data_IF_867132509877
#
_entry.id   IF_867132509877
#
_cell.length_a   1.000
_cell.length_b   1.000
_cell.length_c   1.000
_cell.angle_alpha   90.00
_cell.angle_beta   90.00
_cell.angle_gamma   90.00
#
_symmetry.space_group_name_H-M   'P 1'
#
loop_
_entity.id
_entity.type
_entity.pdbx_description
1 polymer ?
#
# COMPACT_ATOMS: atom_id res chain seq x y z
N UNK A 1 30.59 -29.39 27.91
CA UNK A 1 30.24 -27.67 28.25
C UNK A 1 29.34 -27.89 26.51
N UNK A 2 28.42 -27.72 26.96
CA UNK A 2 27.18 -27.46 25.73
C UNK A 2 27.12 -26.17 25.07
N UNK A 3 27.91 -25.85 24.34
CA UNK A 3 27.66 -24.49 23.70
C UNK A 3 25.81 -24.76 22.93
N UNK A 4 24.73 -23.84 23.82
CA UNK A 4 23.97 -23.37 23.19
C UNK A 4 23.66 -23.06 20.93
N UNK A 5 23.65 -23.57 20.46
CA UNK A 5 23.40 -23.69 18.95
C UNK A 5 21.85 -23.07 18.91
N UNK A 6 21.75 -21.50 19.79
CA UNK A 6 20.37 -20.99 19.48
C UNK A 6 20.10 -21.03 17.88
N UNK A 7 19.21 -22.03 17.37
CA UNK A 7 18.89 -21.72 15.94
C UNK A 7 18.55 -20.44 15.53
N UNK A 8 19.24 -19.77 15.08
CA UNK A 8 18.47 -18.40 14.41
C UNK A 8 17.76 -19.17 13.75
N UNK A 9 16.11 -19.30 13.51
CA UNK A 9 16.04 -19.11 12.24
C UNK A 9 15.90 -18.15 11.75
N UNK A 10 16.73 -17.83 10.11
CA UNK A 10 17.00 -16.05 9.91
C UNK A 10 15.50 -15.80 9.39
N UNK A 11 15.10 -14.72 10.40
CA UNK A 11 13.78 -13.97 9.92
C UNK A 11 13.65 -14.05 8.09
N UNK A 12 13.02 -14.03 7.72
CA UNK A 12 12.63 -13.87 5.97
C UNK A 12 12.51 -12.08 6.18
N UNK A 13 13.70 -11.60 5.30
CA UNK A 13 13.73 -10.06 5.03
C UNK A 13 13.05 -9.58 3.67
N UNK A 14 11.45 -8.87 3.79
CA UNK A 14 10.42 -8.62 2.77
C UNK A 14 10.99 -7.39 2.49
N UNK A 15 11.44 -6.69 1.30
CA UNK A 15 11.53 -5.45 0.92
C UNK A 15 10.00 -5.48 -0.35
N UNK A 16 9.22 -4.26 0.04
CA UNK A 16 8.33 -3.88 -0.75
C UNK A 16 8.22 -2.29 -1.57
N UNK A 17 8.29 -2.42 -2.88
CA UNK A 17 8.49 -0.87 -3.29
C UNK A 17 7.51 -0.47 -4.40
N UNK A 18 7.02 0.60 -3.39
CA UNK A 18 5.81 1.47 -3.75
C UNK A 18 4.71 0.84 -2.55
N UNK A 19 3.56 1.65 -2.02
CA UNK A 19 2.86 1.80 -1.34
C UNK A 19 1.08 2.35 -1.97
N UNK A 20 1.27 1.75 -3.07
CA UNK A 20 -0.27 1.75 -4.00
C UNK A 20 -0.78 0.25 -3.39
N UNK A 21 -1.71 0.18 -4.28
CA UNK A 21 -2.76 -0.82 -3.44
C UNK A 21 -2.26 -2.10 -3.87
N UNK A 22 -1.52 -2.67 -4.49
CA UNK A 22 -0.66 -3.78 -4.96
C UNK A 22 0.36 -4.14 -3.74
N UNK A 23 1.37 -2.83 -3.22
CA UNK A 23 1.98 -2.79 -2.79
C UNK A 23 1.79 -3.29 -1.00
N UNK A 24 0.66 -2.28 -0.61
CA UNK A 24 0.24 -2.59 0.72
C UNK A 24 -0.78 -3.90 0.82
N UNK A 25 -1.31 -4.80 -0.42
CA UNK A 25 -1.75 -5.91 -0.64
C UNK A 25 -0.75 -6.43 -0.06
N UNK A 26 0.63 -6.45 -0.94
CA UNK A 26 1.75 -7.79 -1.06
C UNK A 26 2.07 -7.59 0.73
N UNK A 27 2.38 -6.32 1.24
CA UNK A 27 3.13 -6.14 2.33
C UNK A 27 1.81 -6.90 3.31
N UNK A 28 0.96 -6.56 3.53
CA UNK A 28 -0.24 -7.08 4.37
C UNK A 28 -0.47 -8.73 4.45
N UNK A 29 -0.47 -9.01 3.06
CA UNK A 29 -0.47 -10.77 3.60
C UNK A 29 0.65 -11.56 3.60
N UNK A 30 1.93 -10.62 3.19
CA UNK A 30 3.39 -11.24 4.22
C UNK A 30 3.53 -11.26 5.74
N UNK A 31 3.01 -10.29 6.16
CA UNK A 31 2.59 -9.98 7.66
C UNK A 31 1.40 -11.31 7.90
N UNK A 32 0.61 -11.16 7.02
CA UNK A 32 -0.55 -12.17 7.65
C UNK A 32 -0.15 -13.37 7.70
N UNK A 33 0.89 -14.26 6.87
CA UNK A 33 0.90 -15.39 6.51
C UNK A 33 2.47 -15.32 6.59
N UNK A 34 3.51 -15.03 7.11
CA UNK A 34 4.36 -15.32 7.49
C UNK A 34 4.89 -14.37 8.75
N UNK A 35 4.52 -15.72 10.14
CA UNK A 35 4.67 -14.78 11.42
C UNK A 35 6.17 -14.89 11.37
N UNK A 36 6.84 -13.34 12.05
CA UNK A 36 8.37 -13.22 11.73
C UNK A 36 9.12 -12.76 10.95
N UNK A 37 8.39 -12.70 9.78
CA UNK A 37 9.24 -11.98 8.55
C UNK A 37 9.14 -10.34 8.78
N UNK A 38 10.55 -9.93 8.63
CA UNK A 38 10.57 -8.75 8.56
C UNK A 38 10.00 -7.93 7.43
N UNK A 39 9.16 -6.99 7.41
CA UNK A 39 9.20 -6.42 6.08
C UNK A 39 8.95 -4.57 6.45
N UNK A 40 9.86 -4.24 5.54
CA UNK A 40 9.34 -3.00 5.30
C UNK A 40 8.75 -2.29 3.29
N UNK A 41 8.57 -1.26 3.97
CA UNK A 41 7.73 -0.97 2.64
C UNK A 41 7.93 0.37 2.22
N UNK A 42 8.93 0.76 1.15
CA UNK A 42 9.03 2.07 0.71
C UNK A 42 8.26 2.65 -0.37
N UNK A 43 7.94 4.25 -0.54
CA UNK A 43 7.06 4.71 -1.02
C UNK A 43 7.83 6.15 -1.25
N UNK A 44 7.71 6.22 -2.72
CA UNK A 44 8.32 7.37 -3.05
C UNK A 44 7.35 9.07 -2.42
N UNK A 45 6.03 8.99 -2.43
CA UNK A 45 4.98 10.13 -2.23
C UNK A 45 5.46 9.91 -0.54
N UNK A 46 4.36 11.04 -0.46
CA UNK A 46 4.28 11.86 1.05
C UNK A 46 3.32 11.26 1.79
N UNK A 47 2.41 10.28 1.06
CA UNK A 47 1.12 9.27 1.42
C UNK A 47 0.95 8.31 0.54
N UNK A 48 0.16 7.31 1.29
CA UNK A 48 0.27 6.04 0.32
C UNK A 48 -1.14 6.26 -0.52
N UNK A 49 -1.01 5.14 -1.33
CA UNK A 49 -2.32 5.03 -2.36
C UNK A 49 -1.84 5.32 -3.84
N UNK A 50 -0.90 5.57 -4.17
CA UNK A 50 -0.11 5.63 -5.49
C UNK A 50 -1.02 6.06 -6.74
N UNK A 51 -1.24 5.53 -7.23
CA UNK A 51 -1.98 6.33 -8.17
C UNK A 51 -3.25 7.10 -7.77
N UNK A 52 -3.99 6.78 -6.98
CA UNK A 52 -5.30 7.39 -6.13
C UNK A 52 -4.70 8.26 -5.63
N UNK A 53 -4.05 8.70 -4.97
CA UNK A 53 -3.66 10.43 -4.68
C UNK A 53 -3.53 11.11 -6.18
N UNK A 54 -4.29 12.10 -5.67
CA UNK A 54 -4.60 13.17 -6.94
C UNK A 54 -3.78 14.53 -6.36
N UNK A 55 -3.23 14.87 -7.54
CA UNK A 55 -2.45 16.60 -7.30
C UNK A 55 -2.05 17.16 -8.47
N UNK A 56 -2.11 18.38 -8.11
CA UNK A 56 -2.17 19.48 -9.63
C UNK A 56 -0.80 19.58 -10.47
N UNK A 57 0.07 19.08 -9.73
CA UNK A 57 1.68 18.83 -10.02
C UNK A 57 1.54 17.56 -11.20
N UNK A 58 2.40 18.27 -12.08
CA UNK A 58 2.57 17.66 -13.25
C UNK A 58 4.32 16.72 -13.09
N UNK A 59 4.44 15.22 -13.58
CA UNK A 59 5.70 14.87 -14.20
C UNK A 59 6.72 16.03 -14.56
N UNK A 60 8.05 15.28 -13.87
CA UNK A 60 8.40 14.48 -13.32
C UNK A 60 8.05 14.71 -11.74
N UNK A 61 7.58 15.74 -10.73
CA UNK A 61 7.00 15.67 -9.86
C UNK A 61 6.05 14.38 -9.17
N UNK A 62 5.15 14.14 -9.71
CA UNK A 62 4.47 13.02 -9.36
C UNK A 62 3.87 11.94 -10.07
N UNK A 63 3.93 10.62 -10.42
CA UNK A 63 3.69 9.44 -11.15
C UNK A 63 2.26 9.62 -10.75
N UNK A 64 1.18 9.90 -10.35
CA UNK A 64 -0.44 10.17 -10.21
C UNK A 64 -0.73 10.56 -11.31
N UNK A 65 -1.76 10.09 -12.25
CA UNK A 65 -2.49 10.34 -13.16
C UNK A 65 -3.79 10.21 -13.09
N UNK A 66 -4.09 10.63 -12.05
CA UNK A 66 -5.36 11.03 -11.33
C UNK A 66 -5.61 12.81 -12.04
N UNK A 67 -6.67 12.60 -12.44
CA UNK A 67 -7.56 14.48 -12.71
C UNK A 67 -8.64 14.25 -11.98
N UNK A 68 -8.94 15.88 -11.49
CA UNK A 68 -10.20 16.52 -10.66
C UNK A 68 -11.32 15.82 -10.90
N UNK A 69 -12.14 15.50 -9.91
CA UNK A 69 -13.27 14.72 -10.29
C UNK A 69 -13.36 13.49 -11.01
N UNK A 70 -11.88 12.62 -11.03
CA UNK A 70 -12.11 11.11 -11.83
C UNK A 70 -12.84 10.35 -10.98
N UNK A 71 -13.75 9.19 -11.88
CA UNK A 71 -14.68 8.62 -10.63
C UNK A 71 -14.18 7.05 -11.41
N UNK A 72 -14.81 6.12 -10.38
CA UNK A 72 -14.37 4.48 -11.24
C UNK A 72 -14.97 4.09 -12.25
N UNK A 73 -14.37 3.76 -13.62
CA UNK A 73 -15.29 3.26 -14.50
C UNK A 73 -15.52 1.93 -14.26
N UNK A 74 -15.65 1.19 -12.84
CA UNK A 74 -15.59 -0.17 -12.53
C UNK A 74 -16.24 0.04 -11.09
N UNK A 75 -17.62 -0.93 -10.82
CA UNK A 75 -17.93 -0.74 -9.90
C UNK A 75 -17.37 -0.94 -8.48
N UNK A 76 -17.32 -0.16 -7.15
CA UNK A 76 -16.73 -0.45 -6.40
C UNK A 76 -16.84 -1.62 -5.50
N UNK A 77 -17.82 -2.43 -5.74
CA UNK A 77 -17.87 -3.64 -5.33
C UNK A 77 -17.06 -5.03 -5.58
N UNK A 78 -16.72 -4.56 -7.06
CA UNK A 78 -15.77 -5.66 -7.71
C UNK A 78 -14.36 -5.43 -7.45
N UNK A 79 -14.15 -3.73 -6.76
CA UNK A 79 -12.17 -3.38 -6.73
C UNK A 79 -12.07 -3.56 -5.48
N UNK A 80 -13.25 -4.21 -4.68
CA UNK A 80 -12.63 -4.64 -2.66
C UNK A 80 -11.60 -5.51 -2.80
N UNK A 81 -10.60 -5.67 -1.99
CA UNK A 81 -10.00 -6.53 -1.10
C UNK A 81 -10.69 -7.70 -0.61
N UNK A 82 -10.72 -9.00 -0.50
CA UNK A 82 -11.33 -9.95 0.00
C UNK A 82 -11.40 -10.10 1.00
N UNK A 83 -12.30 -10.03 1.79
CA UNK A 83 -12.71 -9.51 3.41
C UNK A 83 -12.84 -8.44 3.89
N UNK A 84 -12.80 -7.48 3.16
CA UNK A 84 -12.49 -6.24 3.07
C UNK A 84 -13.53 -4.90 2.26
N UNK A 85 -14.85 -4.99 2.68
CA UNK A 85 -15.00 -4.01 1.94
C UNK A 85 -15.34 -2.45 1.56
N UNK A 86 -15.46 -1.45 0.84
CA UNK A 86 -15.39 -0.15 1.23
C UNK A 86 -17.15 -0.22 1.92
N UNK A 87 -16.56 0.90 3.24
CA UNK A 87 -17.50 1.11 3.70
C UNK A 87 -18.32 2.96 3.52
N UNK A 88 -19.37 3.28 4.69
CA UNK A 88 -19.51 4.74 4.45
C UNK A 88 -18.80 5.40 5.15
N UNK A 89 -17.81 4.89 5.83
CA UNK A 89 -16.62 5.87 6.29
C UNK A 89 -15.55 6.33 5.09
N UNK A 90 -15.40 5.19 4.24
CA UNK A 90 -15.00 5.65 3.03
C UNK A 90 -15.38 6.55 2.27
N UNK A 91 -16.37 7.12 2.68
CA UNK A 91 -17.03 8.15 1.51
C UNK A 91 -17.15 9.98 2.37
N UNK A 92 -16.35 10.73 1.96
CA UNK A 92 -16.79 11.91 2.53
C UNK A 92 -18.31 12.60 2.68
N UNK A 93 -18.42 13.49 3.69
CA UNK A 93 -19.44 14.09 4.30
C UNK A 93 -20.88 13.98 3.17
N UNK A 94 -20.02 14.48 2.05
CA UNK A 94 -20.85 15.17 0.93
C UNK A 94 -21.28 13.81 -0.01
N UNK A 95 -20.78 12.89 0.05
CA UNK A 95 -21.02 11.66 -0.82
C UNK A 95 -21.85 10.72 -0.43
N UNK A 96 -22.87 9.75 -1.69
CA UNK A 96 -23.45 9.17 -1.18
C UNK A 96 -22.93 7.56 -1.47
N UNK A 97 -22.88 6.80 -0.15
CA UNK A 97 -22.56 5.74 -0.04
C UNK A 97 -22.85 4.35 -0.79
N UNK A 98 -23.98 4.48 -1.48
CA UNK A 98 -24.78 3.62 -2.28
C UNK A 98 -24.40 3.94 -3.53
N UNK A 99 -23.98 4.93 -3.65
CA UNK A 99 -23.22 4.69 -5.43
C UNK A 99 -21.77 3.81 -5.33
N UNK A 100 -22.50 3.11 -6.76
CA UNK A 100 -21.72 2.13 -7.13
C UNK A 100 -20.07 2.44 -7.74
N UNK A 101 -20.03 4.09 -8.56
CA UNK A 101 -19.00 4.31 -9.42
C UNK A 101 -18.60 5.63 -8.31
N UNK A 102 -17.64 5.19 -7.39
CA UNK A 102 -17.55 6.46 -6.70
C UNK A 102 -16.09 7.39 -7.13
N UNK A 103 -16.14 8.38 -6.68
CA UNK A 103 -14.82 9.43 -6.89
C UNK A 103 -13.60 8.80 -5.78
N UNK A 104 -12.46 9.50 -6.98
CA UNK A 104 -11.17 8.95 -6.43
C UNK A 104 -10.55 9.10 -4.77
N UNK A 105 -11.47 9.84 -4.57
CA UNK A 105 -11.14 10.38 -3.13
C UNK A 105 -11.44 9.13 -2.18
N UNK A 106 -12.63 8.69 -2.27
CA UNK A 106 -13.14 7.15 -1.98
C UNK A 106 -12.48 6.22 -1.87
N UNK A 107 -11.93 6.02 -3.16
CA UNK A 107 -10.64 4.79 -3.12
C UNK A 107 -9.70 4.98 -2.76
N UNK A 108 -8.84 6.26 -2.58
CA UNK A 108 -7.94 6.87 -1.93
C UNK A 108 -8.28 6.09 -0.33
N UNK A 109 -9.22 6.66 0.46
CA UNK A 109 -9.70 6.70 1.67
C UNK A 109 -9.95 4.99 2.40
N UNK A 110 -9.95 4.19 1.28
CA UNK A 110 -10.34 2.63 1.51
C UNK A 110 -9.01 2.39 1.70
N UNK A 111 -8.29 2.54 1.05
CA UNK A 111 -6.53 1.82 0.46
C UNK A 111 -6.00 2.25 1.78
N UNK A 112 -6.52 3.31 2.81
CA UNK A 112 -5.60 4.15 4.06
C UNK A 112 -6.22 3.49 4.96
N UNK A 113 -7.19 3.02 4.87
CA UNK A 113 -8.00 2.20 5.83
C UNK A 113 -7.19 0.54 5.54
N UNK A 114 -7.40 0.05 4.87
CA UNK A 114 -7.08 -0.78 4.00
C UNK A 114 -5.54 -1.34 4.81
N UNK A 115 -4.01 -0.84 4.75
CA UNK A 115 -3.00 0.03 5.34
C UNK A 115 -2.88 0.05 6.84
N UNK A 116 -3.92 0.58 7.61
CA UNK A 116 -3.82 0.52 9.27
C UNK A 116 -3.00 0.27 9.50
N UNK A 117 -3.47 -1.27 10.07
CA UNK A 117 -2.51 -2.17 10.49
C UNK A 117 -0.54 -2.61 10.28
N UNK A 118 -0.56 -1.92 8.49
CA UNK A 118 0.87 -2.11 8.30
C UNK A 118 1.83 -0.37 8.25
N UNK A 119 0.84 0.48 8.35
CA UNK A 119 1.43 1.79 8.23
C UNK A 119 2.75 2.10 8.76
N UNK A 120 3.33 1.39 10.27
CA UNK A 120 3.89 1.78 10.75
C UNK A 120 5.64 0.67 9.92
N UNK A 121 4.81 0.19 8.86
CA UNK A 121 6.05 -0.54 7.69
C UNK A 121 6.39 0.43 7.03
N UNK A 122 5.64 1.58 6.62
CA UNK A 122 6.09 2.34 5.71
C UNK A 122 6.77 3.34 5.47
N UNK A 123 7.90 3.18 4.77
CA UNK A 123 9.24 4.38 5.08
C UNK A 123 8.56 5.09 3.52
N UNK A 124 8.25 6.48 3.96
CA UNK A 124 8.00 7.90 3.17
C UNK A 124 9.44 7.77 2.83
N UNK A 125 9.97 7.73 1.19
CA UNK A 125 11.22 7.45 0.74
C UNK A 125 11.52 9.08 -0.41
N UNK A 126 11.47 10.12 0.02
CA UNK A 126 11.21 11.28 -0.55
C UNK A 126 12.55 10.88 -2.17
N UNK A 127 13.29 9.77 -1.79
CA UNK A 127 14.13 9.35 -2.70
C UNK A 127 13.96 8.25 -3.76
N UNK A 128 13.55 8.26 -4.66
CA UNK A 128 13.46 6.83 -5.43
C UNK A 128 13.76 6.11 -5.48
N UNK A 129 13.81 4.88 -5.05
CA UNK A 129 14.73 3.63 -5.27
C UNK A 129 15.15 3.40 -6.73
N UNK A 130 16.52 4.08 -6.26
CA UNK A 130 17.56 3.54 -7.75
C UNK A 130 17.93 2.53 -7.90
N UNK A 131 18.30 1.67 -7.17
CA UNK A 131 19.67 0.83 -7.39
C UNK A 131 18.57 -0.76 -6.86
N UNK A 132 18.80 -1.49 -7.37
CA UNK A 132 18.29 -3.03 -6.76
C UNK A 132 19.54 -4.59 -6.94
N UNK A 133 20.90 -4.28 -6.12
CA UNK A 133 21.58 -5.51 -6.58
C UNK A 133 21.17 -6.49 -5.51
N UNK A 134 21.61 -8.09 -6.57
CA UNK A 134 21.93 -8.73 -5.64
C UNK A 134 23.32 -9.17 -5.08
N UNK A 135 23.86 -9.87 -3.82
CA UNK A 135 24.77 -9.26 -3.23
C UNK A 135 24.55 -10.45 -2.57
N UNK A 136 25.53 -12.01 -3.20
CA UNK A 136 25.71 -13.14 -2.72
C UNK A 136 25.15 -14.26 -3.76
N UNK A 137 25.85 -15.41 -3.73
CA UNK A 137 25.59 -16.59 -4.19
C UNK A 137 24.72 -17.06 -2.74
N UNK A 138 24.04 -17.70 -3.35
CA UNK A 138 22.81 -18.80 -2.17
C UNK A 138 23.35 -20.11 -2.16
#
# INVERSE_FOLDING_TARGET
MLLNKQNRKSSLRVCVVGAGAAGICAARRVVEELPGAEVCVFEQSDQLGGTWVFTEQSFPETHSSMYAGLRTIIPKEIMTFSGFPIKSVDFPDHHNPDESFPRHEVILSYLQRFAEPIKHLIQNCFHRASRKERVGQF
#
